data_IF_639332341088
#
_entry.id   IF_639332341088
#
_cell.length_a   1.000
_cell.length_b   1.000
_cell.length_c   1.000
_cell.angle_alpha   90.00
_cell.angle_beta   90.00
_cell.angle_gamma   90.00
#
_symmetry.space_group_name_H-M   'P 1'
#
loop_
_entity.id
_entity.type
_entity.pdbx_description
1 polymer ?
#
# COMPACT_ATOMS: atom_id res chain seq x y z
N UNK A 1 -5.24 -18.33 14.04
CA UNK A 1 -4.88 -18.99 13.21
C UNK A 1 -6.58 -19.06 12.74
N UNK A 2 -6.24 -19.73 11.19
CA UNK A 2 -7.13 -20.09 10.56
C UNK A 2 -7.01 -20.93 9.29
N UNK A 3 -8.15 -22.28 9.20
CA UNK A 3 -7.79 -23.13 8.20
C UNK A 3 -8.45 -22.86 7.11
N UNK A 4 -8.14 -23.15 6.18
CA UNK A 4 -8.80 -22.81 4.79
C UNK A 4 -9.15 -23.93 3.65
N UNK A 5 -10.54 -24.28 3.74
CA UNK A 5 -11.69 -25.18 3.54
C UNK A 5 -11.07 -25.84 2.31
N UNK A 6 -10.59 -24.77 0.84
CA UNK A 6 -10.48 -25.12 -0.29
C UNK A 6 -9.20 -25.57 -0.13
N UNK A 7 -8.13 -25.39 0.24
CA UNK A 7 -6.82 -25.44 -0.04
C UNK A 7 -6.31 -26.29 1.23
N UNK A 8 -7.27 -26.73 2.12
CA UNK A 8 -6.52 -27.28 3.29
C UNK A 8 -5.64 -26.87 4.18
N UNK A 9 -4.95 -25.41 4.63
CA UNK A 9 -4.22 -25.15 4.57
C UNK A 9 -4.21 -24.19 6.05
N UNK A 10 -3.49 -24.55 7.03
CA UNK A 10 -3.49 -23.34 7.78
C UNK A 10 -2.62 -22.37 7.87
N UNK A 11 -3.37 -21.22 7.99
CA UNK A 11 -3.11 -19.80 8.33
C UNK A 11 -2.65 -19.56 9.54
N UNK A 12 -1.35 -18.71 10.46
CA UNK A 12 -1.22 -18.59 11.66
C UNK A 12 -0.22 -17.37 11.97
N UNK A 13 -0.45 -16.50 12.89
CA UNK A 13 0.39 -15.64 12.82
C UNK A 13 0.32 -15.35 14.91
N UNK A 14 1.08 -14.63 15.09
CA UNK A 14 1.24 -14.01 16.87
C UNK A 14 2.29 -13.17 16.36
N UNK A 15 1.99 -12.11 17.42
CA UNK A 15 2.50 -10.93 18.00
C UNK A 15 2.90 -10.77 19.26
N UNK A 16 4.13 -10.99 19.70
CA UNK A 16 4.15 -10.42 21.08
C UNK A 16 5.02 -9.23 21.66
N UNK A 17 4.52 -7.89 22.05
CA UNK A 17 4.68 -6.94 22.14
C UNK A 17 5.04 -6.78 23.32
N UNK A 18 6.63 -5.91 23.90
CA UNK A 18 7.07 -5.41 25.72
C UNK A 18 6.80 -3.85 25.24
N UNK A 19 6.60 -3.22 26.36
CA UNK A 19 6.39 -2.11 26.84
C UNK A 19 8.06 -1.80 27.69
N UNK A 20 8.87 -2.16 27.13
CA UNK A 20 10.50 -1.94 27.72
C UNK A 20 10.42 -0.01 28.39
N UNK A 21 9.91 0.77 28.35
CA UNK A 21 9.47 2.22 29.18
C UNK A 21 8.26 3.01 28.04
N UNK A 22 7.39 3.59 28.86
CA UNK A 22 6.55 4.27 28.77
C UNK A 22 7.42 6.00 28.78
N UNK A 23 8.53 6.01 29.25
CA UNK A 23 8.85 7.45 29.41
C UNK A 23 10.25 7.94 29.27
N UNK A 24 11.01 8.15 27.82
CA UNK A 24 10.92 8.03 26.52
C UNK A 24 9.83 6.41 26.04
N UNK A 25 9.11 6.36 25.24
CA UNK A 25 8.16 5.35 25.14
C UNK A 25 8.98 4.47 24.19
N UNK A 26 9.34 3.27 24.56
CA UNK A 26 10.25 2.32 24.20
C UNK A 26 9.69 1.01 24.19
N UNK A 27 9.33 0.50 22.64
CA UNK A 27 8.38 -0.86 22.16
C UNK A 27 9.20 -1.49 21.51
N UNK A 28 9.42 -2.73 22.43
CA UNK A 28 10.06 -4.31 21.72
C UNK A 28 8.74 -5.28 20.98
N UNK A 29 9.28 -5.80 19.62
CA UNK A 29 8.28 -6.69 19.61
C UNK A 29 9.19 -7.78 18.79
N UNK A 30 8.54 -9.13 18.95
CA UNK A 30 8.45 -10.21 17.74
C UNK A 30 7.14 -10.93 17.51
N UNK A 31 7.54 -10.83 15.74
CA UNK A 31 5.89 -11.95 15.14
C UNK A 31 6.48 -12.59 14.52
N UNK A 32 5.58 -13.77 14.02
CA UNK A 32 5.36 -14.66 12.87
C UNK A 32 4.24 -14.57 12.34
N UNK A 33 4.21 -14.55 11.16
CA UNK A 33 2.92 -14.64 10.14
C UNK A 33 3.21 -15.98 9.36
N UNK A 34 2.40 -16.67 8.83
CA UNK A 34 2.42 -17.17 7.86
C UNK A 34 0.72 -17.03 7.31
N UNK A 35 0.51 -16.40 6.28
CA UNK A 35 -0.69 -15.90 5.85
C UNK A 35 -0.48 -15.72 4.52
N UNK A 36 -2.09 -15.84 3.60
CA UNK A 36 -1.86 -15.32 2.65
C UNK A 36 -2.73 -14.23 2.06
N UNK A 37 -1.56 -13.59 1.77
CA UNK A 37 -1.81 -11.78 0.61
C UNK A 37 -2.09 -11.54 -0.60
N UNK A 38 -2.80 -10.11 -0.47
CA UNK A 38 -2.82 -9.95 -1.85
C UNK A 38 -2.01 -8.62 -2.46
N UNK A 39 -1.11 -8.50 -1.08
CA UNK A 39 0.06 -7.75 -1.40
C UNK A 39 1.50 -8.18 -1.40
N UNK A 40 2.51 -7.27 -1.56
CA UNK A 40 3.61 -8.21 -1.59
C UNK A 40 4.35 -6.82 -0.32
N UNK A 41 4.00 -5.82 -0.26
CA UNK A 41 4.21 -4.97 0.66
C UNK A 41 4.75 -5.41 2.04
N UNK A 42 5.87 -5.44 3.27
CA UNK A 42 6.13 -6.26 4.50
C UNK A 42 5.21 -5.61 5.50
N UNK A 43 5.05 -6.24 6.09
CA UNK A 43 4.13 -5.63 7.20
C UNK A 43 4.59 -4.28 8.29
N UNK A 44 5.41 -4.08 7.85
CA UNK A 44 6.02 -2.17 8.34
C UNK A 44 5.46 -1.50 6.81
N UNK A 45 5.53 -1.62 5.90
CA UNK A 45 4.59 -0.78 5.38
C UNK A 45 2.82 -1.02 4.90
N UNK A 46 2.48 -1.75 5.79
CA UNK A 46 1.00 -2.33 5.81
C UNK A 46 0.22 -0.94 5.20
N UNK A 47 0.03 -0.92 4.61
CA UNK A 47 -0.90 0.41 3.83
C UNK A 47 -2.58 -0.67 4.19
N UNK A 48 -2.89 0.12 5.08
CA UNK A 48 -4.59 -0.53 5.79
C UNK A 48 -5.48 -1.18 4.90
N UNK A 49 -5.29 -2.38 4.37
CA UNK A 49 -6.40 -3.03 3.75
C UNK A 49 -7.62 -3.04 4.18
N UNK A 50 -8.83 -2.70 4.12
CA UNK A 50 -9.79 -2.94 4.17
C UNK A 50 -10.49 -4.31 4.65
N UNK A 51 -10.56 -4.91 5.99
CA UNK A 51 -11.31 -5.92 6.59
C UNK A 51 -13.17 -6.26 5.63
N UNK A 52 -12.78 -5.60 4.95
CA UNK A 52 -13.98 -5.80 3.98
C UNK A 52 -13.89 -5.99 2.48
N UNK A 53 -12.44 -6.13 2.15
CA UNK A 53 -11.91 -6.42 0.41
C UNK A 53 -12.52 -8.66 0.38
N UNK A 54 -12.48 -8.87 1.28
CA UNK A 54 -13.02 -10.13 1.27
C UNK A 54 -14.03 -10.45 0.26
N UNK A 55 -15.58 -9.86 0.60
CA UNK A 55 -16.99 -10.21 0.42
C UNK A 55 -17.32 -9.11 -0.78
N UNK A 56 -16.90 -7.84 -0.70
CA UNK A 56 -17.13 -7.07 -2.01
C UNK A 56 -16.10 -6.49 -2.51
N UNK A 57 -15.63 -6.98 -3.68
CA UNK A 57 -14.47 -6.81 -4.40
C UNK A 57 -15.22 -6.82 -6.73
N UNK A 58 -14.47 -6.78 -7.19
CA UNK A 58 -14.64 -6.32 -7.96
C UNK A 58 -14.38 -7.85 -8.69
N UNK A 59 -14.66 -8.47 -9.99
CA UNK A 59 -14.71 -9.72 -10.57
C UNK A 59 -13.78 -9.85 -11.78
N UNK A 60 -12.26 -9.47 -10.97
CA UNK A 60 -10.86 -9.72 -11.55
C UNK A 60 -10.48 -10.84 -10.89
N UNK A 61 -9.29 -11.17 -11.80
CA UNK A 61 -8.22 -12.24 -11.79
C UNK A 61 -7.23 -11.76 -10.07
N UNK A 62 -7.51 -13.34 -9.13
CA UNK A 62 -7.00 -13.21 -8.14
C UNK A 62 -5.51 -13.11 -8.03
N UNK A 63 -4.42 -12.44 -7.30
CA UNK A 63 -3.22 -12.33 -7.35
C UNK A 63 -3.25 -12.67 -5.81
N UNK A 64 -2.63 -13.96 -5.56
CA UNK A 64 -2.27 -14.31 -4.05
C UNK A 64 -0.98 -14.72 -3.95
N UNK A 65 -0.13 -14.21 -2.61
CA UNK A 65 1.47 -14.19 -2.39
C UNK A 65 0.79 -14.97 -0.89
N UNK A 66 1.70 -16.41 -0.75
CA UNK A 66 1.90 -16.67 0.42
C UNK A 66 2.94 -16.15 1.33
N UNK A 67 2.78 -15.50 2.35
CA UNK A 67 3.97 -14.89 3.16
C UNK A 67 3.96 -15.30 4.82
N UNK A 68 4.70 -16.01 4.37
CA UNK A 68 5.76 -16.03 5.64
C UNK A 68 6.44 -15.33 6.00
N UNK A 69 6.53 -14.69 7.58
CA UNK A 69 7.43 -12.82 8.02
C UNK A 69 7.81 -13.34 9.38
N UNK A 70 9.07 -13.93 9.97
CA UNK A 70 9.64 -13.36 11.07
C UNK A 70 9.64 -12.19 11.17
N UNK A 71 9.20 -11.67 12.25
CA UNK A 71 10.02 -10.01 12.14
C UNK A 71 10.26 -9.96 13.89
N UNK A 72 11.27 -8.94 13.91
CA UNK A 72 11.90 -8.42 15.43
C UNK A 72 11.77 -7.09 15.32
N UNK A 73 11.56 -5.78 15.82
CA UNK A 73 11.69 -4.37 15.95
C UNK A 73 11.60 -4.07 17.10
N UNK A 74 12.44 -3.07 17.09
CA UNK A 74 12.85 -2.08 18.15
C UNK A 74 12.65 -0.53 17.53
N UNK A 75 11.47 0.33 18.68
CA UNK A 75 10.70 0.91 18.05
C UNK A 75 10.94 2.27 19.93
N UNK A 76 10.99 3.64 19.39
CA UNK A 76 11.78 4.50 20.47
C UNK A 76 11.17 5.98 19.70
N UNK A 77 10.06 6.65 20.89
CA UNK A 77 9.41 8.10 20.52
C UNK A 77 10.51 8.87 21.69
N UNK A 78 10.72 9.57 20.97
CA UNK A 78 11.40 10.98 21.98
C UNK A 78 10.64 11.92 22.21
N UNK A 79 10.76 12.93 23.29
CA UNK A 79 10.03 14.08 23.36
C UNK A 79 10.00 15.11 22.25
N UNK A 80 10.90 15.61 21.78
CA UNK A 80 10.67 16.29 20.54
C UNK A 80 10.08 16.11 18.96
N UNK A 81 9.16 14.74 19.42
CA UNK A 81 8.13 14.32 18.42
C UNK A 81 9.29 13.47 17.19
N UNK A 82 10.39 13.00 17.61
CA UNK A 82 11.18 12.33 16.56
C UNK A 82 11.04 10.67 17.08
N UNK A 83 10.37 9.80 15.81
CA UNK A 83 10.35 8.71 16.38
C UNK A 83 11.42 7.57 15.71
N UNK A 84 12.23 6.52 16.13
CA UNK A 84 12.79 5.80 15.31
C UNK A 84 12.09 4.13 15.85
N UNK A 85 12.18 3.44 14.34
CA UNK A 85 12.44 1.93 14.75
C UNK A 85 13.38 1.53 13.68
N UNK A 86 14.03 0.57 14.20
CA UNK A 86 14.52 -0.90 13.80
C UNK A 86 13.74 -2.49 14.04
N UNK A 87 13.51 -2.53 12.30
CA UNK A 87 13.14 -3.92 12.25
C UNK A 87 14.22 -5.07 11.37
N UNK A 88 14.39 -5.91 11.60
CA UNK A 88 14.52 -6.85 11.22
C UNK A 88 13.62 -7.93 10.74
N UNK A 89 13.56 -8.31 9.64
CA UNK A 89 12.57 -9.68 9.36
C UNK A 89 13.04 -10.62 8.01
N UNK A 90 12.83 -11.60 8.46
CA UNK A 90 12.84 -12.58 7.19
C UNK A 90 11.73 -13.04 6.95
N UNK A 91 11.30 -12.99 5.43
CA UNK A 91 10.37 -12.89 4.69
C UNK A 91 10.47 -14.05 3.68
N UNK A 92 9.50 -15.33 3.05
CA UNK A 92 9.46 -15.91 2.15
C UNK A 92 7.98 -15.50 1.61
N UNK A 93 8.16 -14.94 0.23
CA UNK A 93 6.78 -15.01 -0.50
C UNK A 93 6.96 -16.09 -1.94
N UNK A 94 5.80 -17.25 -1.70
CA UNK A 94 5.58 -17.39 -2.79
C UNK A 94 3.70 -17.79 -3.21
N UNK A 95 4.43 -17.34 -4.90
CA UNK A 95 2.93 -17.31 -5.43
C UNK A 95 2.04 -18.41 -5.09
N UNK A 96 0.74 -17.81 -4.61
CA UNK A 96 0.16 -18.96 -4.20
C UNK A 96 -1.00 -19.10 -5.23
N UNK A 97 -1.06 -20.41 -5.50
CA UNK A 97 -1.98 -21.76 -6.24
C UNK A 97 -1.33 -20.94 -8.14
N UNK A 98 -1.38 -22.50 -8.65
CA UNK A 98 -1.82 -22.11 -10.29
C UNK A 98 -2.95 -21.58 -10.56
N UNK A 99 -2.63 -20.73 -11.59
CA UNK A 99 -4.06 -20.24 -11.86
C UNK A 99 -4.88 -21.19 -12.24
N UNK A 100 -5.77 -21.00 -11.93
CA UNK A 100 -7.21 -22.13 -11.68
C UNK A 100 -8.13 -21.57 -13.04
N UNK A 101 -8.73 -22.24 -13.09
CA UNK A 101 -9.80 -22.00 -14.06
C UNK A 101 -11.03 -20.47 -13.94
N UNK A 102 -11.37 -20.68 -12.32
CA UNK A 102 -11.80 -19.59 -12.02
C UNK A 102 -11.14 -18.28 -11.42
N UNK A 103 -9.91 -18.31 -12.28
CA UNK A 103 -8.87 -16.68 -12.37
C UNK A 103 -8.27 -16.79 -10.94
N UNK A 104 -8.19 -17.39 -10.18
CA UNK A 104 -7.46 -17.66 -8.98
C UNK A 104 -5.77 -18.28 -9.18
N UNK A 105 -4.95 -16.93 -8.38
CA UNK A 105 -3.68 -17.43 -8.62
C UNK A 105 -2.83 -16.51 -8.96
N UNK A 106 -1.40 -16.24 -9.08
CA UNK A 106 -0.36 -15.86 -9.48
C UNK A 106 0.73 -15.75 -10.56
N UNK A 107 0.71 -16.18 -11.58
CA UNK A 107 1.67 -16.53 -12.66
C UNK A 107 2.73 -15.27 -12.62
N UNK A 108 3.44 -15.73 -11.35
CA UNK A 108 4.78 -14.74 -10.78
C UNK A 108 6.15 -16.15 -11.22
N UNK A 109 7.17 -15.46 -12.14
CA UNK A 109 7.94 -15.79 -12.13
C UNK A 109 9.19 -15.00 -12.57
N UNK A 110 10.40 -14.59 -12.05
CA UNK A 110 11.78 -14.14 -12.19
C UNK A 110 12.60 -14.95 -12.43
N UNK A 111 14.30 -14.46 -13.14
CA UNK A 111 15.16 -14.64 -13.51
C UNK A 111 16.00 -14.31 -12.52
N UNK A 112 17.18 -15.06 -11.37
CA UNK A 112 17.96 -15.04 -10.86
C UNK A 112 19.08 -14.32 -11.47
N UNK A 113 19.34 -14.97 -12.67
CA UNK A 113 20.46 -14.22 -13.32
C UNK A 113 19.93 -13.95 -14.76
N UNK A 114 19.34 -12.99 -15.12
CA UNK A 114 18.95 -12.25 -16.47
C UNK A 114 19.95 -12.94 -17.82
N UNK A 115 21.26 -13.30 -16.86
CA UNK A 115 21.73 -14.08 -18.39
C UNK A 115 21.31 -15.54 -19.08
N UNK A 116 21.31 -16.24 -17.86
CA UNK A 116 20.58 -18.05 -17.93
C UNK A 116 18.75 -17.44 -18.07
N UNK A 117 18.41 -17.85 -19.60
CA UNK A 117 17.48 -17.96 -19.22
C UNK A 117 16.20 -19.33 -18.85
N UNK A 118 17.18 -20.31 -18.64
CA UNK A 118 16.80 -21.40 -18.11
C UNK A 118 16.64 -21.02 -16.85
N UNK A 119 17.16 -20.38 -15.90
CA UNK A 119 16.99 -20.26 -14.53
C UNK A 119 15.85 -19.15 -14.13
N UNK A 120 15.19 -20.20 -13.97
CA UNK A 120 13.45 -19.20 -13.67
C UNK A 120 13.53 -19.87 -11.76
N UNK A 121 12.58 -18.60 -10.66
CA UNK A 121 12.48 -19.01 -9.90
C UNK A 121 11.02 -18.32 -9.95
N UNK A 122 10.35 -18.20 -9.02
CA UNK A 122 8.74 -18.19 -8.34
C UNK A 122 9.19 -17.55 -6.82
N UNK A 123 9.55 -18.21 -5.82
CA UNK A 123 9.67 -17.89 -4.54
C UNK A 123 10.82 -16.83 -4.64
N UNK A 124 10.56 -16.17 -3.36
CA UNK A 124 11.68 -14.69 -3.03
C UNK A 124 11.48 -15.36 -1.35
N UNK A 125 12.60 -15.35 -1.30
CA UNK A 125 13.56 -15.51 0.28
C UNK A 125 14.25 -13.81 0.68
N UNK A 126 14.00 -13.07 1.65
CA UNK A 126 14.63 -11.83 2.19
C UNK A 126 15.04 -11.66 3.47
N UNK A 127 15.89 -11.22 3.59
CA UNK A 127 16.15 -10.80 5.35
C UNK A 127 16.62 -9.41 4.59
N UNK A 128 15.63 -8.39 5.25
CA UNK A 128 15.57 -7.03 5.59
C UNK A 128 15.43 -6.43 6.39
N UNK A 129 16.76 -5.40 6.80
CA UNK A 129 16.94 -4.42 8.28
C UNK A 129 16.51 -3.16 7.85
N UNK A 130 14.99 -3.01 8.24
CA UNK A 130 14.40 -1.53 7.77
C UNK A 130 15.09 -0.50 9.03
N UNK A 131 15.06 0.78 8.78
CA UNK A 131 15.61 1.74 9.16
C UNK A 131 14.55 2.71 8.88
N UNK A 132 13.48 3.05 9.76
CA UNK A 132 12.32 4.12 9.90
C UNK A 132 12.91 5.66 10.62
N UNK A 133 13.03 6.51 10.39
CA UNK A 133 12.92 7.66 10.87
C UNK A 133 11.60 8.50 10.90
N UNK A 134 11.02 9.48 11.46
CA UNK A 134 9.64 9.86 11.61
C UNK A 134 9.93 11.12 12.61
N UNK A 135 9.69 12.02 12.08
CA UNK A 135 9.56 13.77 12.49
C UNK A 135 7.67 13.90 12.23
N UNK A 136 7.62 14.63 13.46
CA UNK A 136 6.40 15.19 13.50
C UNK A 136 6.14 16.13 14.83
N UNK A 137 6.00 17.50 14.91
CA UNK A 137 5.45 18.64 16.21
C UNK A 137 4.20 18.27 16.34
N UNK A 138 3.76 18.62 17.58
CA UNK A 138 2.69 18.67 18.38
C UNK A 138 1.44 17.67 18.02
N UNK A 139 1.98 16.80 17.54
CA UNK A 139 0.81 15.84 17.20
C UNK A 139 -0.22 15.21 18.17
N UNK A 140 -1.25 15.15 18.03
CA UNK A 140 -2.36 14.38 18.53
C UNK A 140 -2.46 13.16 18.70
N UNK A 141 -2.20 12.39 20.07
CA UNK A 141 -1.97 10.88 19.78
C UNK A 141 -2.68 10.39 20.75
N UNK A 142 -3.03 9.14 20.33
CA UNK A 142 -4.16 8.10 21.68
C UNK A 142 -2.85 7.08 21.67
N UNK A 143 -2.19 7.00 23.00
CA UNK A 143 -1.64 5.82 23.36
C UNK A 143 -2.55 4.88 23.93
N UNK A 144 -2.81 4.10 23.45
CA UNK A 144 -3.19 2.26 24.44
C UNK A 144 -1.75 1.96 24.91
N UNK A 145 -1.50 0.98 25.80
CA UNK A 145 -0.41 -0.01 26.24
C UNK A 145 0.32 -0.17 25.10
N UNK A 146 -0.28 -1.12 24.02
CA UNK A 146 0.55 -1.45 23.24
C UNK A 146 0.46 -0.75 21.46
N UNK A 147 -0.71 0.16 21.15
CA UNK A 147 -0.42 1.09 20.22
C UNK A 147 -0.50 2.36 20.39
N UNK A 148 -0.18 3.27 19.28
CA UNK A 148 0.07 4.70 19.46
C UNK A 148 -0.36 5.18 18.19
N UNK A 149 -1.62 5.88 18.12
CA UNK A 149 -2.62 6.14 17.16
C UNK A 149 -2.38 7.70 16.89
N UNK A 150 -2.01 8.16 15.83
CA UNK A 150 -2.01 9.79 15.03
C UNK A 150 -3.24 9.98 14.73
N UNK A 151 -3.91 11.51 15.61
CA UNK A 151 -4.80 11.65 14.72
C UNK A 151 -4.75 13.11 13.63
N UNK A 152 -3.31 13.15 13.60
CA UNK A 152 -2.76 14.33 12.94
C UNK A 152 -2.10 15.04 13.78
N UNK A 153 -1.50 15.97 12.92
CA UNK A 153 -0.57 17.40 13.60
C UNK A 153 -0.70 18.60 12.64
N UNK A 154 -0.74 19.53 13.14
CA UNK A 154 -1.12 20.88 12.34
C UNK A 154 0.76 21.07 11.69
N UNK A 155 1.49 20.25 12.00
CA UNK A 155 2.75 20.57 11.22
C UNK A 155 2.62 19.54 10.43
N UNK A 156 3.71 19.21 9.50
CA UNK A 156 4.20 17.99 8.43
C UNK A 156 4.65 17.16 9.19
N UNK A 157 4.43 15.44 8.63
CA UNK A 157 4.88 14.49 9.07
C UNK A 157 5.62 13.79 7.92
N UNK A 158 6.84 13.68 8.33
CA UNK A 158 7.98 13.38 7.47
C UNK A 158 8.51 11.90 8.20
N UNK A 159 8.67 11.19 7.07
CA UNK A 159 8.63 9.93 7.36
C UNK A 159 10.06 9.53 6.26
N UNK A 160 10.87 8.78 6.66
CA UNK A 160 11.79 8.36 5.97
C UNK A 160 12.19 7.16 6.32
N UNK A 161 12.14 6.20 5.18
CA UNK A 161 12.69 5.10 5.43
C UNK A 161 13.84 4.41 4.91
N UNK A 162 14.53 3.58 5.45
CA UNK A 162 16.02 2.98 4.49
C UNK A 162 15.63 1.12 4.69
N UNK A 163 16.00 0.38 4.10
CA UNK A 163 15.55 -0.71 3.82
C UNK A 163 16.56 -1.19 3.06
N UNK A 164 17.40 -2.41 4.21
CA UNK A 164 18.70 -3.06 3.55
C UNK A 164 18.51 -4.35 3.19
N UNK A 165 18.22 -4.89 1.89
CA UNK A 165 18.88 -6.68 2.02
C UNK A 165 19.65 -7.14 1.77
N UNK A 166 19.86 -8.15 3.20
CA UNK A 166 20.98 -8.86 3.04
C UNK A 166 21.45 -10.29 2.26
N UNK A 167 22.24 -10.53 1.43
CA UNK A 167 22.59 -11.60 0.94
C UNK A 167 22.87 -12.65 1.78
N UNK A 168 22.54 -13.85 1.73
CA UNK A 168 23.34 -15.38 2.36
C UNK A 168 22.63 -15.24 3.99
N UNK A 169 21.92 -14.19 4.71
CA UNK A 169 22.00 -14.39 5.77
C UNK A 169 20.40 -14.76 5.65
N UNK A 170 20.20 -15.86 6.76
CA UNK A 170 18.55 -16.88 6.53
C UNK A 170 18.00 -17.39 5.22
N UNK A 171 18.91 -17.62 4.53
CA UNK A 171 18.39 -18.06 2.68
C UNK A 171 18.14 -17.07 2.10
N UNK A 172 18.30 -16.00 2.38
CA UNK A 172 17.97 -14.65 2.08
C UNK A 172 19.09 -14.58 0.13
N UNK A 173 18.20 -14.29 -0.98
CA UNK A 173 18.68 -14.28 -2.62
C UNK A 173 18.95 -13.36 -2.82
N UNK A 174 18.86 -11.81 -1.78
CA UNK A 174 18.63 -10.48 -2.42
C UNK A 174 19.44 -9.74 -1.52
N UNK A 175 20.91 -8.66 -2.17
CA UNK A 175 21.19 -7.42 -1.55
C UNK A 175 20.46 -6.36 -2.61
N UNK A 176 19.72 -5.58 -2.08
CA UNK A 176 19.44 -4.14 -2.09
C UNK A 176 19.64 -3.31 -1.07
N UNK A 177 19.37 -2.21 -2.29
CA UNK A 177 18.47 -1.19 -0.56
C UNK A 177 17.30 0.12 -1.19
N UNK A 178 16.97 0.09 -0.22
CA UNK A 178 15.46 0.74 -0.64
C UNK A 178 15.32 2.07 0.12
N UNK A 179 14.91 3.30 -0.52
CA UNK A 179 14.89 4.35 0.53
C UNK A 179 13.51 5.17 -0.28
N UNK A 180 13.04 5.00 0.85
CA UNK A 180 11.26 5.83 1.12
C UNK A 180 11.38 7.38 1.73
N UNK A 181 10.55 8.31 1.00
CA UNK A 181 10.47 9.53 1.50
C UNK A 181 8.50 9.27 1.71
N UNK A 182 8.16 9.46 2.70
CA UNK A 182 7.10 10.19 2.82
C UNK A 182 6.75 11.05 3.76
N UNK A 183 5.74 12.58 3.06
CA UNK A 183 5.55 13.93 3.17
C UNK A 183 4.37 14.06 3.52
N UNK A 184 3.31 14.19 4.47
CA UNK A 184 2.12 14.44 4.95
C UNK A 184 1.72 15.79 5.66
N UNK A 185 0.73 16.13 5.04
CA UNK A 185 0.47 17.89 5.40
C UNK A 185 -0.68 18.16 5.61
N UNK A 186 -1.59 18.75 6.51
CA UNK A 186 -2.93 19.19 5.88
C UNK A 186 -2.97 20.91 6.53
N UNK A 187 -4.20 21.45 5.75
CA UNK A 187 -3.61 22.99 6.07
C UNK A 187 -5.51 23.80 5.95
N UNK A 188 -6.08 24.49 6.36
CA UNK A 188 -7.07 24.92 6.55
C UNK A 188 -7.20 25.90 5.12
N UNK A 189 -8.30 25.62 4.26
CA UNK A 189 -8.47 26.55 3.13
C UNK A 189 -9.60 27.26 3.69
N UNK A 190 -10.09 28.42 4.22
CA UNK A 190 -10.99 29.04 4.85
C UNK A 190 -11.20 30.05 3.47
N UNK A 191 -12.79 29.89 3.16
CA UNK A 191 -13.63 29.63 4.06
C UNK A 191 -14.00 28.19 3.03
N UNK A 192 -13.25 27.66 2.40
CA UNK A 192 -13.20 26.78 1.25
C UNK A 192 -13.53 25.06 1.61
N UNK A 193 -13.04 24.95 3.19
CA UNK A 193 -12.88 23.59 3.99
C UNK A 193 -10.79 23.64 4.05
N UNK A 194 -10.83 22.38 3.80
CA UNK A 194 -9.32 22.27 4.15
C UNK A 194 -9.09 21.12 3.28
N UNK A 195 -7.41 21.36 3.03
CA UNK A 195 -6.70 20.09 1.88
C UNK A 195 -5.79 19.11 2.80
N UNK A 196 -5.71 17.80 2.52
CA UNK A 196 -4.40 17.07 3.16
C UNK A 196 -4.02 16.53 1.88
N UNK A 197 -2.86 16.34 2.15
CA UNK A 197 -1.74 16.25 0.31
C UNK A 197 -0.67 15.14 1.11
N UNK A 198 -0.61 13.97 0.64
CA UNK A 198 0.37 12.95 0.92
C UNK A 198 1.26 13.30 -0.27
N UNK A 199 2.90 13.33 -0.06
CA UNK A 199 3.73 13.14 -0.81
C UNK A 199 5.12 11.55 -1.02
N UNK A 200 4.70 10.97 -1.35
CA UNK A 200 5.93 9.74 -1.54
C UNK A 200 6.92 9.37 -2.80
N UNK A 201 8.08 9.70 -2.16
CA UNK A 201 8.98 9.24 -3.42
C UNK A 201 10.20 7.97 -2.75
N UNK A 202 10.46 7.62 -3.77
CA UNK A 202 11.71 6.17 -3.27
C UNK A 202 12.40 5.72 -4.60
N UNK A 203 13.33 5.07 -3.83
CA UNK A 203 14.16 4.30 -4.78
C UNK A 203 15.19 3.24 -4.49
N UNK A 204 15.07 2.01 -5.54
CA UNK A 204 15.04 0.99 -4.98
C UNK A 204 16.53 0.90 -6.00
N UNK A 205 17.52 0.34 -5.27
CA UNK A 205 19.26 0.38 -5.58
C UNK A 205 19.29 -1.62 -5.71
N UNK A 206 19.63 -2.23 -6.93
CA UNK A 206 19.88 -3.51 -6.89
C UNK A 206 19.16 -4.26 -7.88
N UNK A 207 18.93 -5.42 -8.25
CA UNK A 207 18.59 -6.21 -9.16
C UNK A 207 17.79 -6.72 -8.73
N UNK A 208 16.01 -6.36 -8.87
CA UNK A 208 15.37 -7.39 -7.72
C UNK A 208 14.27 -7.49 -8.23
N UNK A 209 13.19 -8.84 -7.80
CA UNK A 209 12.23 -9.02 -8.33
C UNK A 209 11.04 -7.68 -8.04
N UNK A 210 10.10 -7.75 -9.09
CA UNK A 210 9.12 -6.28 -8.77
C UNK A 210 8.44 -6.29 -7.49
N UNK A 211 7.97 -7.92 -6.98
CA UNK A 211 7.54 -8.05 -5.63
C UNK A 211 8.29 -7.32 -4.70
N UNK A 212 9.70 -7.17 -4.88
CA UNK A 212 10.56 -6.26 -3.72
C UNK A 212 10.45 -5.08 -4.02
N UNK A 213 10.47 -4.61 -5.61
CA UNK A 213 10.35 -3.32 -6.03
C UNK A 213 9.33 -2.36 -5.01
N UNK A 214 9.11 -1.06 -5.39
CA UNK A 214 8.10 -0.54 -5.12
C UNK A 214 6.68 -0.76 -6.18
N UNK A 215 5.59 -2.03 -5.47
CA UNK A 215 4.35 -2.64 -6.35
C UNK A 215 3.51 -0.91 -5.62
N UNK A 216 2.58 -0.22 -6.42
CA UNK A 216 2.26 0.79 -6.27
C UNK A 216 0.76 0.15 -5.86
N UNK A 217 0.01 0.90 -4.60
CA UNK A 217 -1.45 -0.20 -3.85
C UNK A 217 -2.35 0.32 -4.69
N UNK A 218 -2.37 -0.79 -5.91
CA UNK A 218 -4.01 -0.80 -6.38
C UNK A 218 -5.35 -1.58 -5.10
N UNK A 219 -6.43 -1.11 -5.68
CA UNK A 219 -7.24 -1.43 -5.09
C UNK A 219 -8.54 -1.98 -5.97
N UNK A 220 -8.49 -3.05 -5.21
CA UNK A 220 -9.93 -4.41 -6.13
C UNK A 220 -10.95 -4.27 -5.20
N UNK A 221 -11.36 -3.96 -4.27
CA UNK A 221 -12.27 -3.94 -3.40
C UNK A 221 -13.55 -2.92 -3.41
N UNK A 222 -14.72 -2.83 -3.44
CA UNK A 222 -15.65 -1.76 -3.71
C UNK A 222 -15.11 -0.43 -2.56
N UNK A 223 -14.74 -1.13 -1.46
CA UNK A 223 -14.40 0.05 -0.53
C UNK A 223 -12.97 1.15 -0.59
N UNK A 224 -13.61 2.38 -0.66
CA UNK A 224 -12.21 3.82 -0.84
C UNK A 224 -11.15 3.93 0.46
N UNK A 225 -9.69 3.33 0.23
CA UNK A 225 -8.77 3.66 0.62
C UNK A 225 -8.13 4.97 0.53
N UNK A 226 -8.28 5.98 1.95
CA UNK A 226 -7.34 7.49 1.38
C UNK A 226 -5.79 7.24 1.21
N UNK A 227 -5.08 6.41 1.53
CA UNK A 227 -3.82 5.93 1.44
C UNK A 227 -3.27 5.26 -0.36
N UNK A 228 -4.22 4.74 -0.92
CA UNK A 228 -4.28 3.80 -1.62
C UNK A 228 -4.68 4.24 -3.20
N UNK A 229 -4.60 3.63 -4.19
CA UNK A 229 -4.87 4.40 -5.80
C UNK A 229 -6.99 3.27 -5.72
N UNK A 230 -7.65 4.00 -5.63
CA UNK A 230 -8.73 3.13 -5.95
C UNK A 230 -9.18 3.09 -7.22
N UNK A 231 -8.91 3.15 -7.88
CA UNK A 231 -9.16 2.72 -9.95
C UNK A 231 -7.70 1.65 -10.07
N UNK A 232 -6.77 2.16 -9.41
CA UNK A 232 -5.68 0.74 -10.09
C UNK A 232 -5.85 -0.42 -9.53
N UNK A 233 -5.69 -1.81 -10.53
CA UNK A 233 -5.87 -2.75 -10.13
C UNK A 233 -4.27 -3.15 -9.04
N UNK A 234 -4.31 -4.30 -9.07
CA UNK A 234 -3.14 -4.56 -7.65
C UNK A 234 -2.25 -5.21 -9.05
N UNK A 235 -1.02 -5.18 -8.61
CA UNK A 235 0.39 -5.22 -9.26
C UNK A 235 0.40 -4.97 -10.75
N UNK A 236 -0.50 -4.09 -10.59
CA UNK A 236 -0.55 -2.98 -12.30
C UNK A 236 0.67 -2.37 -12.47
N UNK A 237 1.24 -1.64 -11.61
CA UNK A 237 2.44 -0.50 -11.49
C UNK A 237 3.10 -1.10 -10.54
N UNK A 238 4.35 -1.39 -10.96
CA UNK A 238 5.81 -1.20 -10.10
C UNK A 238 6.93 -0.06 -10.80
N UNK A 239 7.51 0.20 -9.54
CA UNK A 239 8.76 0.81 -9.86
C UNK A 239 10.08 0.34 -8.88
N UNK A 240 11.20 1.04 -9.54
CA UNK A 240 12.84 0.96 -8.92
C UNK A 240 12.41 2.71 -8.22
N UNK A 241 12.22 3.45 -9.16
CA UNK A 241 12.36 4.88 -8.74
C UNK A 241 10.91 5.18 -9.23
N UNK A 242 10.34 6.55 -7.91
CA UNK A 242 9.20 6.88 -8.48
C UNK A 242 8.88 8.17 -7.49
N UNK A 243 7.60 8.52 -7.79
CA UNK A 243 7.19 9.64 -7.08
C UNK A 243 5.44 9.73 -7.02
N UNK A 244 4.74 9.74 -6.02
CA UNK A 244 3.69 10.24 -5.92
C UNK A 244 2.54 11.34 -5.63
N UNK A 245 1.82 11.41 -5.58
CA UNK A 245 0.99 12.29 -4.81
C UNK A 245 -0.24 11.97 -4.62
N UNK A 246 -0.87 12.23 -3.57
CA UNK A 246 -2.45 11.88 -3.07
C UNK A 246 -2.65 13.08 -2.71
N UNK A 247 -3.65 14.01 -3.39
CA UNK A 247 -4.71 15.25 -2.89
C UNK A 247 -5.98 14.44 -1.99
N UNK A 248 -6.49 15.03 -1.13
CA UNK A 248 -7.68 15.07 -0.54
C UNK A 248 -8.21 16.65 -0.26
N UNK A 249 -9.35 16.91 -0.40
CA UNK A 249 -9.58 18.02 -0.34
C UNK A 249 -11.40 17.88 0.22
N UNK A 250 -11.59 18.50 1.48
CA UNK A 250 -12.89 18.57 1.94
C UNK A 250 -13.61 19.69 2.20
N UNK A 251 -14.53 19.83 1.52
CA UNK A 251 -15.21 21.27 1.23
C UNK A 251 -16.21 21.90 2.55
N UNK A 252 -16.07 20.84 3.92
CA UNK A 252 -16.88 21.07 4.80
C UNK A 252 -18.13 21.48 4.30
N UNK A 253 -18.88 21.33 3.21
CA UNK A 253 -20.31 21.41 2.79
C UNK A 253 -20.65 23.19 2.32
N UNK A 254 -19.28 23.71 1.51
CA UNK A 254 -19.64 25.07 0.94
C UNK A 254 -20.60 25.21 0.05
N UNK A 255 -20.63 23.77 -0.78
CA UNK A 255 -21.65 23.45 -1.58
C UNK A 255 -23.04 23.38 -1.42
N UNK A 256 -23.21 22.14 -0.70
CA UNK A 256 -24.67 21.32 -0.25
C UNK A 256 -25.35 21.80 0.50
N UNK A 257 -24.75 23.11 1.15
CA UNK A 257 -24.94 23.45 2.77
C UNK A 257 -25.79 24.59 1.88
N UNK A 258 -25.49 25.02 0.74
CA UNK A 258 -26.50 26.38 -0.08
C UNK A 258 -28.04 26.03 -0.45
N UNK A 259 -28.15 24.69 -0.21
CA UNK A 259 -29.23 24.26 -1.13
C UNK A 259 -30.19 23.78 0.11
N UNK A 260 -31.38 24.62 0.05
CA UNK A 260 -32.09 24.06 1.45
C UNK A 260 -32.59 22.92 1.90
N UNK A 261 -32.70 22.13 1.09
CA UNK A 261 -33.36 20.71 1.89
C UNK A 261 -32.04 20.04 1.64
N UNK A 262 -30.92 19.85 1.13
CA UNK A 262 -29.98 18.77 1.23
C UNK A 262 -29.14 19.69 2.34
N UNK A 263 -29.13 20.97 3.50
CA UNK A 263 -28.57 21.43 4.55
C UNK A 263 -28.95 20.30 6.05
N UNK A 264 -30.54 19.91 5.56
CA UNK A 264 -30.88 19.32 6.44
C UNK A 264 -30.18 17.75 6.95
N UNK A 265 -29.72 17.32 5.51
CA UNK A 265 -29.18 16.20 5.75
C UNK A 265 -27.74 16.18 6.51
N UNK A 266 -26.83 17.29 6.14
CA UNK A 266 -25.54 18.12 6.74
C UNK A 266 -24.62 17.20 6.19
N UNK A 267 -25.16 16.37 5.04
CA UNK A 267 -23.48 16.32 3.53
C UNK A 267 -22.82 17.20 3.44
N UNK A 268 -21.18 16.34 3.50
CA UNK A 268 -20.05 16.99 3.37
C UNK A 268 -19.71 16.68 1.58
N UNK A 269 -18.97 17.15 1.10
CA UNK A 269 -18.56 16.98 -0.45
C UNK A 269 -17.12 16.87 0.21
N UNK A 270 -16.30 16.17 -0.84
CA UNK A 270 -14.41 15.83 -0.50
C UNK A 270 -14.55 15.32 -2.41
N UNK A 271 -13.31 16.13 -2.57
CA UNK A 271 -12.77 15.61 -4.06
C UNK A 271 -11.16 14.87 -3.47
N UNK A 272 -10.83 13.98 -4.54
CA UNK A 272 -9.91 13.52 -4.43
C UNK A 272 -9.05 13.56 -5.97
N UNK A 273 -7.42 13.65 -5.59
CA UNK A 273 -6.37 13.67 -6.88
C UNK A 273 -5.81 12.25 -6.48
N UNK A 274 -4.81 11.68 -7.06
CA UNK A 274 -3.98 10.82 -6.84
C UNK A 274 -3.08 10.59 -8.39
N UNK A 275 -1.96 10.37 -8.01
CA UNK A 275 -0.85 10.81 -9.65
C UNK A 275 0.28 9.80 -8.78
N UNK A 276 0.90 9.01 -9.89
CA UNK A 276 2.41 8.76 -9.60
C UNK A 276 3.45 8.48 -10.76
N UNK A 277 4.16 8.74 -10.79
CA UNK A 277 5.56 8.83 -12.29
C UNK A 277 6.50 7.92 -11.67
N UNK A 278 6.89 7.33 -12.53
CA UNK A 278 7.57 6.24 -12.00
C UNK A 278 8.75 5.64 -12.61
N UNK A 279 9.84 4.89 -12.91
CA UNK A 279 10.61 4.15 -13.50
C UNK A 279 11.07 2.89 -13.40
N UNK A 280 11.70 1.92 -14.35
CA UNK A 280 12.42 0.53 -13.65
C UNK A 280 13.82 0.91 -14.57
N UNK A 281 14.66 0.47 -13.74
CA UNK A 281 15.87 0.48 -14.81
C UNK A 281 16.10 -0.95 -15.57
N UNK A 282 17.12 -0.45 -16.31
CA UNK A 282 17.13 -1.74 -17.33
C UNK A 282 17.51 -3.10 -16.90
N UNK A 283 18.25 -3.09 -15.69
CA UNK A 283 18.21 -4.77 -14.84
C UNK A 283 17.26 -5.26 -14.33
N UNK A 284 16.82 -4.34 -13.65
CA UNK A 284 15.36 -4.76 -13.02
C UNK A 284 14.24 -5.22 -14.08
N UNK A 285 14.28 -4.75 -15.34
CA UNK A 285 13.12 -4.47 -16.31
C UNK A 285 13.35 -6.13 -17.36
N UNK A 286 15.15 -6.50 -17.57
CA UNK A 286 16.09 -8.06 -17.54
C UNK A 286 15.74 -9.34 -16.34
N UNK A 287 15.30 -8.81 -15.10
CA UNK A 287 15.46 -9.84 -14.15
C UNK A 287 14.30 -9.94 -14.22
N UNK A 288 12.85 -8.86 -14.77
CA UNK A 288 11.59 -9.10 -14.60
C UNK A 288 10.88 -9.40 -16.06
N UNK A 289 11.49 -9.67 -17.17
CA UNK A 289 10.79 -9.58 -18.80
C UNK A 289 9.75 -10.92 -18.33
N UNK A 290 9.75 -11.94 -17.73
CA UNK A 290 8.53 -12.62 -17.72
C UNK A 290 7.07 -12.02 -17.19
N UNK A 291 7.49 -11.32 -16.29
CA UNK A 291 6.36 -10.19 -16.04
C UNK A 291 5.42 -9.00 -16.63
N UNK A 292 6.38 -8.62 -17.52
CA UNK A 292 6.22 -7.29 -18.07
C UNK A 292 4.86 -7.52 -18.63
N UNK A 293 4.40 -6.12 -18.82
CA UNK A 293 2.98 -5.69 -19.11
C UNK A 293 2.92 -6.18 -21.00
N UNK A 294 1.43 -6.92 -20.78
CA UNK A 294 1.52 -7.63 -22.65
C UNK A 294 0.40 -7.04 -22.76
N UNK A 295 -0.12 -5.84 -23.53
CA UNK A 295 -1.23 -5.73 -24.53
C UNK A 295 -2.23 -7.45 -24.77
N UNK A 296 -3.20 -8.01 -23.79
CA UNK A 296 -3.94 -8.95 -24.43
C UNK A 296 -4.81 -8.53 -25.28
N UNK A 297 -5.60 -9.27 -26.06
CA UNK A 297 -6.83 -9.11 -26.25
C UNK A 297 -8.10 -9.48 -25.54
N UNK A 298 -7.53 -10.59 -24.59
CA UNK A 298 -8.51 -11.44 -23.48
C UNK A 298 -8.57 -10.31 -22.36
N UNK A 299 -9.47 -10.58 -21.39
CA UNK A 299 -9.44 -9.97 -20.29
C UNK A 299 -8.24 -10.26 -19.41
N UNK A 300 -7.84 -11.30 -19.72
CA UNK A 300 -5.92 -12.00 -19.29
C UNK A 300 -5.31 -11.04 -18.82
N UNK A 301 -4.61 -11.24 -17.37
CA UNK A 301 -3.22 -10.80 -16.65
C UNK A 301 -2.44 -10.36 -17.53
N UNK A 302 -2.53 -8.88 -17.69
CA UNK A 302 -1.66 -8.55 -18.84
C UNK A 302 -0.50 -7.99 -17.94
N UNK A 303 0.39 -8.85 -17.20
CA UNK A 303 1.54 -8.36 -16.32
C UNK A 303 2.01 -7.09 -15.49
N UNK A 304 2.83 -6.50 -15.18
CA UNK A 304 3.12 -5.22 -14.72
C UNK A 304 3.76 -4.41 -15.57
N UNK A 305 3.96 -2.97 -15.60
CA UNK A 305 4.69 -2.03 -15.51
C UNK A 305 4.96 -0.92 -14.95
N UNK A 306 5.94 0.50 -15.53
CA UNK A 306 6.01 1.46 -14.99
C UNK A 306 5.09 2.71 -15.24
N UNK A 307 4.85 3.58 -14.51
CA UNK A 307 4.08 4.66 -15.10
C UNK A 307 5.50 5.73 -15.82
N UNK A 308 5.95 5.59 -16.49
CA UNK A 308 7.66 6.05 -17.11
C UNK A 308 7.15 7.44 -18.21
N UNK A 309 6.77 7.23 -19.26
CA UNK A 309 6.27 8.14 -20.31
C UNK A 309 5.06 8.97 -19.92
N UNK A 310 4.02 8.87 -19.18
CA UNK A 310 3.18 9.48 -18.61
C UNK A 310 2.63 9.22 -17.08
N UNK A 311 2.58 9.83 -16.16
CA UNK A 311 1.82 9.76 -14.88
C UNK A 311 0.68 9.21 -15.26
N UNK A 312 0.18 7.99 -13.99
CA UNK A 312 -0.84 7.36 -13.61
C UNK A 312 -1.47 8.35 -12.86
N UNK A 313 -2.71 8.33 -12.91
CA UNK A 313 -3.62 9.73 -12.23
C UNK A 313 -4.98 8.95 -12.63
N UNK A 314 -5.76 9.68 -11.08
CA UNK A 314 -7.11 9.45 -11.10
C UNK A 314 -7.87 9.97 -10.15
N UNK A 315 -9.03 10.73 -10.03
CA UNK A 315 -9.88 11.65 -9.46
C UNK A 315 -10.93 11.22 -8.67
N UNK A 316 -11.31 11.67 -8.09
CA UNK A 316 -12.74 11.26 -7.19
C UNK A 316 -13.18 12.42 -6.95
N UNK A 317 -14.94 12.39 -6.99
CA UNK A 317 -15.83 13.41 -5.73
C UNK A 317 -16.60 12.15 -4.91
N UNK A 318 -16.68 12.89 -4.02
CA UNK A 318 -17.68 11.87 -2.80
C UNK A 318 -18.66 13.22 -2.12
N UNK A 319 -19.24 12.35 -1.62
CA UNK A 319 -20.12 13.02 -0.36
C UNK A 319 -20.15 11.94 0.96
N UNK A 320 -19.77 12.82 2.22
CA UNK A 320 -19.47 11.91 3.39
C UNK A 320 -20.53 12.24 4.48
N UNK A 321 -20.73 11.88 5.21
CA UNK A 321 -21.37 12.30 6.76
C UNK A 321 -23.12 11.80 6.33
N UNK A 322 -23.14 10.66 5.35
CA UNK A 322 -24.22 9.60 5.03
C UNK A 322 -24.79 9.04 6.43
N UNK A 323 -26.13 9.45 6.97
CA UNK A 323 -26.17 8.37 8.38
C UNK A 323 -25.46 8.70 9.64
N UNK A 324 -24.44 9.92 9.03
CA UNK A 324 -23.22 10.08 10.06
C UNK A 324 -21.98 8.74 9.93
N UNK A 325 -21.94 8.11 9.09
CA UNK A 325 -21.07 7.27 8.64
C UNK A 325 -20.84 6.53 7.56
N UNK A 326 -21.47 6.82 6.95
CA UNK A 326 -21.37 6.09 5.28
C UNK A 326 -20.71 7.57 4.56
N UNK A 327 -19.65 7.18 3.35
CA UNK A 327 -19.36 7.87 2.24
C UNK A 327 -19.68 7.31 0.68
N UNK A 328 -20.03 8.09 -0.10
CA UNK A 328 -19.99 7.35 -1.66
C UNK A 328 -19.12 8.67 -2.23
N UNK A 329 -18.46 7.64 -2.84
CA UNK A 329 -17.60 8.45 -4.40
C UNK A 329 -17.88 7.46 -5.54
N UNK A 330 -17.80 8.93 -6.55
CA UNK A 330 -17.46 8.58 -7.90
C UNK A 330 -15.81 8.73 -8.22
N UNK A 331 -15.43 7.53 -8.94
CA UNK A 331 -13.94 7.90 -8.87
C UNK A 331 -13.69 7.31 -10.21
N UNK A 332 -13.01 7.91 -11.39
CA UNK A 332 -12.49 8.10 -12.77
C UNK A 332 -10.92 7.84 -12.71
N UNK A 333 -10.81 6.83 -13.46
CA UNK A 333 -9.06 6.66 -14.15
C UNK A 333 -9.12 7.60 -15.41
N UNK A 334 -7.64 8.18 -15.31
CA UNK A 334 -7.48 9.40 -16.25
C UNK A 334 -6.51 9.26 -17.33
N UNK A 335 -6.15 7.78 -16.73
CA UNK A 335 -4.78 7.57 -17.72
C UNK A 335 -4.57 6.04 -17.55
N UNK A 336 -4.02 5.55 -18.94
CA UNK A 336 -3.24 3.73 -18.97
C UNK A 336 -5.03 2.99 -18.74
N UNK A 337 -5.86 3.38 -20.30
CA UNK A 337 -7.26 3.51 -20.18
C UNK A 337 -7.47 1.87 -20.67
N UNK A 338 -5.92 1.85 -21.23
CA UNK A 338 -5.48 0.00 -22.05
C UNK A 338 -5.51 -0.93 -21.82
N UNK A 339 -5.80 -0.83 -19.96
CA UNK A 339 -5.82 -2.76 -19.35
C UNK A 339 -6.88 -2.67 -19.00
N UNK A 340 -7.49 -3.63 -19.54
CA UNK A 340 -8.91 -4.44 -19.75
C UNK A 340 -9.71 -4.64 -18.52
N UNK A 341 -8.06 -5.13 -17.65
CA UNK A 341 -8.79 -5.71 -15.88
C UNK A 341 -9.16 -4.27 -15.28
N UNK A 342 -8.57 -2.78 -15.65
CA UNK A 342 -9.54 -1.60 -15.39
C UNK A 342 -10.44 -0.58 -15.51
N UNK A 343 -11.53 -0.55 -14.59
CA UNK A 343 -12.35 0.32 -14.82
C UNK A 343 -12.19 1.41 -14.98
N UNK A 344 -12.55 2.48 -16.03
CA UNK A 344 -12.57 3.62 -16.20
C UNK A 344 -13.39 4.72 -15.22
N UNK A 345 -14.52 4.41 -14.86
CA UNK A 345 -15.31 4.93 -14.20
C UNK A 345 -15.68 3.66 -12.59
N UNK A 346 -15.97 3.75 -11.27
CA UNK A 346 -16.24 3.51 -10.48
C UNK A 346 -16.85 4.28 -9.54
N UNK A 347 -18.21 3.38 -8.57
CA UNK A 347 -18.66 4.23 -7.73
C UNK A 347 -17.92 2.92 -6.54
N UNK A 348 -17.56 3.74 -5.52
CA UNK A 348 -16.46 3.48 -4.46
C UNK A 348 -17.65 3.74 -3.06
N UNK A 349 -17.75 2.91 -1.70
CA UNK A 349 -17.97 3.13 -0.76
C UNK A 349 -17.21 3.65 0.39
N UNK A 350 -16.84 4.26 1.75
CA UNK A 350 -16.51 3.93 2.89
C UNK A 350 -17.60 4.27 4.05
N UNK A 351 -16.83 4.06 5.05
CA UNK A 351 -17.35 4.12 6.26
C UNK A 351 -16.08 5.30 7.26
N UNK A 352 -16.51 6.30 7.36
CA UNK A 352 -15.93 7.36 8.32
C UNK A 352 -17.02 7.51 9.54
N UNK A 353 -16.39 7.56 10.97
CA UNK A 353 -17.01 8.02 11.56
C UNK A 353 -17.00 9.47 12.17
N UNK A 354 -17.85 10.26 12.11
CA UNK A 354 -17.44 11.56 12.29
C UNK A 354 -18.31 11.78 13.71
N UNK A 355 -17.60 11.59 14.30
CA UNK A 355 -17.98 12.25 15.71
C UNK A 355 -18.58 13.74 16.33
#
# INVERSE_FOLDING_TARGET
MAYGLKDEDFKYGGEVKWLASKRPRTLVGAGYINDISLNSENSESFVQGDLFTGFLRRDIMQKLIRVEESKFFYERYWRNGFSNRITVLNRTMDPYGLVTEDGRGFNYAYLPNPATLTDVDTTINTTEIILKARFTKDEMIIDTEFDRNSFGSKYPIVELAYTLGVDGVMGSDFHYHKLDLSYRHYFYLNPVGWMSYRINAGKVFGTVPFLLMEVHPGNEGYFTGREIFNMMTRYEFASDTYASVLLEHHFDGFFLNKIPLLRKLNLREYATFKGVIGSISKANQDANRLNLFVPTETDTYAGFRAPDKRPYMEASIGIENILKVFQVELAWRLSYLDNPQATRFGLRFGTAFYF
#
